data_IF_735204550041
#
_entry.id   IF_735204550041
#
_cell.length_a   1.000
_cell.length_b   1.000
_cell.length_c   1.000
_cell.angle_alpha   90.00
_cell.angle_beta   90.00
_cell.angle_gamma   90.00
#
_symmetry.space_group_name_H-M   'P 1'
#
loop_
_entity.id
_entity.type
_entity.pdbx_description
1 polymer ?
#
# COMPACT_ATOMS: atom_id res chain seq x y z
N UNK A 1 -29.45 -6.09 -37.13
CA UNK A 1 -27.97 -5.59 -37.07
C UNK A 1 -27.93 -5.15 -35.19
N UNK A 2 -27.33 -5.02 -34.55
CA UNK A 2 -27.18 -4.76 -33.21
C UNK A 2 -26.05 -3.88 -33.13
N UNK A 3 -25.89 -2.83 -32.91
CA UNK A 3 -25.06 -1.48 -32.74
C UNK A 3 -24.40 -1.64 -31.58
N UNK A 4 -23.34 -2.42 -31.73
CA UNK A 4 -22.03 -2.58 -30.42
C UNK A 4 -22.04 -0.66 -29.92
N UNK A 5 -22.63 -0.82 -28.80
CA UNK A 5 -22.26 0.51 -27.96
C UNK A 5 -20.74 0.08 -27.41
N UNK A 6 -20.37 1.56 -28.22
CA UNK A 6 -18.26 1.53 -27.85
C UNK A 6 -18.52 2.23 -25.95
N UNK A 7 -17.79 1.42 -25.09
CA UNK A 7 -17.92 2.11 -23.88
C UNK A 7 -17.42 2.99 -23.84
N UNK A 8 -18.28 4.37 -23.38
CA UNK A 8 -17.59 5.13 -22.64
C UNK A 8 -16.60 5.58 -21.91
N UNK A 9 -15.72 5.85 -22.49
CA UNK A 9 -14.03 6.75 -22.02
C UNK A 9 -14.22 7.60 -21.29
N UNK A 10 -14.71 8.09 -20.13
CA UNK A 10 -15.13 8.41 -19.12
C UNK A 10 -13.41 9.51 -19.57
N UNK A 11 -13.48 10.46 -19.71
CA UNK A 11 -12.77 11.26 -20.02
C UNK A 11 -12.00 12.35 -18.74
N UNK A 12 -10.72 11.72 -17.92
CA UNK A 12 -9.96 12.14 -17.16
C UNK A 12 -10.24 13.74 -16.93
N UNK A 13 -10.80 14.35 -15.79
CA UNK A 13 -11.43 16.05 -15.81
C UNK A 13 -9.40 16.52 -15.89
N UNK A 14 -9.48 17.73 -15.57
CA UNK A 14 -8.35 18.41 -15.43
C UNK A 14 -7.59 18.31 -13.91
N UNK A 15 -8.52 18.16 -13.11
CA UNK A 15 -8.30 18.29 -11.77
C UNK A 15 -7.44 16.92 -11.72
N UNK A 16 -7.84 15.45 -12.61
CA UNK A 16 -7.41 14.30 -12.46
C UNK A 16 -6.12 14.33 -13.08
N UNK A 17 -6.07 14.81 -13.89
CA UNK A 17 -4.43 14.84 -14.36
C UNK A 17 -3.12 15.82 -13.75
N UNK A 18 -4.16 16.65 -13.03
CA UNK A 18 -3.19 17.46 -12.15
C UNK A 18 -2.56 16.86 -10.53
N UNK A 19 -3.80 15.98 -10.56
CA UNK A 19 -3.11 15.32 -9.07
C UNK A 19 -2.04 14.25 -9.95
N UNK A 20 -2.18 13.34 -10.81
CA UNK A 20 -1.48 12.47 -11.35
C UNK A 20 -0.17 13.03 -11.83
N UNK A 21 -0.10 14.28 -12.05
CA UNK A 21 1.50 15.08 -12.43
C UNK A 21 2.05 15.47 -11.38
N UNK A 22 1.12 15.95 -10.17
CA UNK A 22 1.80 15.58 -8.53
C UNK A 22 2.38 14.88 -8.02
N UNK A 23 1.72 13.84 -8.46
CA UNK A 23 2.39 12.40 -7.82
C UNK A 23 3.21 12.19 -8.51
N UNK A 24 3.52 12.20 -9.81
CA UNK A 24 4.74 11.89 -10.74
C UNK A 24 5.88 12.49 -9.94
N UNK A 25 5.47 13.68 -9.93
CA UNK A 25 6.83 14.97 -10.20
C UNK A 25 7.00 14.29 -8.45
N UNK A 26 6.19 14.42 -7.61
CA UNK A 26 7.30 13.83 -6.28
C UNK A 26 7.70 12.44 -5.93
N UNK A 27 7.16 11.57 -6.84
CA UNK A 27 8.06 10.19 -6.26
C UNK A 27 9.01 10.15 -7.18
N UNK A 28 9.62 10.90 -8.39
CA UNK A 28 10.27 10.83 -9.31
C UNK A 28 11.44 11.67 -8.47
N UNK A 29 11.28 12.34 -7.47
CA UNK A 29 11.74 13.11 -7.58
C UNK A 29 12.24 13.43 -5.60
N UNK A 30 11.87 12.19 -5.08
CA UNK A 30 12.20 11.83 -3.75
C UNK A 30 13.46 11.10 -4.15
N UNK A 31 13.93 11.62 -3.15
CA UNK A 31 15.40 10.81 -3.16
C UNK A 31 15.58 9.40 -2.67
N UNK A 32 16.10 8.54 -3.35
CA UNK A 32 16.44 7.02 -2.55
C UNK A 32 17.71 6.68 -1.78
N UNK A 33 17.45 7.05 -0.73
CA UNK A 33 18.69 6.56 0.50
C UNK A 33 19.79 4.94 -0.22
N UNK A 34 20.62 5.54 -0.44
CA UNK A 34 22.06 4.23 -0.75
C UNK A 34 21.85 3.92 -2.57
N UNK A 35 21.03 4.67 -3.38
CA UNK A 35 20.69 4.54 -4.38
C UNK A 35 21.45 5.60 -5.76
N UNK A 36 22.25 5.53 -6.20
CA UNK A 36 22.80 5.76 -7.18
C UNK A 36 22.53 6.24 -8.67
N UNK A 37 21.80 4.86 -9.03
CA UNK A 37 21.23 4.57 -10.67
C UNK A 37 19.96 4.33 -10.16
N UNK A 38 19.12 4.19 -11.73
CA UNK A 38 17.82 3.48 -11.65
C UNK A 38 17.42 2.27 -11.06
N UNK A 39 18.67 1.43 -11.64
CA UNK A 39 18.99 0.22 -11.21
C UNK A 39 19.16 -0.52 -9.82
N UNK A 40 19.36 0.20 -9.00
CA UNK A 40 19.68 0.47 -7.91
C UNK A 40 18.37 -0.23 -7.02
N UNK A 41 18.26 -0.30 -5.95
CA UNK A 41 17.07 -0.93 -5.14
C UNK A 41 16.51 0.03 -4.46
N UNK A 42 15.38 -0.30 -4.02
CA UNK A 42 14.68 0.79 -2.99
C UNK A 42 14.18 2.08 -3.63
N UNK A 43 13.88 3.17 -3.00
CA UNK A 43 12.67 4.00 -3.09
C UNK A 43 11.20 3.72 -2.62
N UNK A 44 10.71 5.10 -3.19
CA UNK A 44 8.99 4.83 -2.28
C UNK A 44 8.62 3.36 -2.38
N UNK A 45 7.77 2.91 -2.43
CA UNK A 45 6.66 1.71 -2.81
C UNK A 45 7.73 0.76 -3.47
N UNK A 46 9.14 0.19 -3.01
CA UNK A 46 9.44 -0.42 -4.33
C UNK A 46 10.14 0.30 -5.36
N UNK A 47 10.10 1.62 -5.64
CA UNK A 47 10.24 2.14 -6.87
C UNK A 47 9.31 1.80 -7.97
N UNK A 48 7.99 1.58 -7.44
CA UNK A 48 6.76 1.10 -8.27
C UNK A 48 5.43 2.31 -8.39
N UNK A 49 5.69 3.46 -9.49
CA UNK A 49 4.54 4.35 -9.14
C UNK A 49 3.28 4.01 -9.61
N UNK A 50 2.68 2.46 -9.78
CA UNK A 50 1.52 2.58 -9.78
C UNK A 50 0.94 2.11 -8.63
N UNK A 51 1.77 1.89 -7.18
CA UNK A 51 1.22 1.73 -6.27
C UNK A 51 1.54 3.49 -5.65
N UNK A 52 2.21 4.08 -5.92
CA UNK A 52 1.86 5.19 -5.77
C UNK A 52 0.49 6.15 -6.21
N UNK A 53 0.33 5.63 -7.08
CA UNK A 53 -0.68 5.74 -8.55
C UNK A 53 -2.16 5.34 -7.54
N UNK A 54 -1.89 4.38 -7.14
CA UNK A 54 -3.05 3.68 -6.11
C UNK A 54 -2.86 4.39 -4.62
N UNK A 55 -2.12 4.53 -4.08
CA UNK A 55 -2.43 5.51 -2.72
C UNK A 55 -2.87 6.55 -2.98
N UNK A 56 -2.33 7.00 -3.60
CA UNK A 56 -2.80 8.76 -4.18
C UNK A 56 -4.57 8.40 -4.29
N UNK A 57 -4.87 7.93 -5.11
CA UNK A 57 -6.74 7.30 -5.86
C UNK A 57 -6.96 7.28 -4.05
N UNK A 58 -6.42 5.68 -3.27
CA UNK A 58 -7.95 5.92 -1.78
C UNK A 58 -6.93 6.61 -1.26
N UNK A 59 -6.13 7.53 -0.92
CA UNK A 59 -6.36 8.51 -0.18
C UNK A 59 -7.00 9.59 0.00
N UNK A 60 -7.43 9.89 -1.29
CA UNK A 60 -8.58 11.21 -1.86
C UNK A 60 -9.77 10.39 -1.79
N UNK A 61 -9.98 9.36 -2.71
CA UNK A 61 -11.45 8.38 -2.43
C UNK A 61 -11.76 8.21 -0.97
N UNK A 62 -11.49 8.35 -0.20
CA UNK A 62 -11.41 7.85 1.08
C UNK A 62 -11.65 9.17 1.98
N UNK A 63 -10.75 10.16 1.86
CA UNK A 63 -10.38 11.70 2.35
C UNK A 63 -9.92 11.13 3.64
N UNK A 64 -8.70 10.01 3.49
CA UNK A 64 -7.80 9.68 4.59
C UNK A 64 -7.63 11.41 5.37
N UNK A 65 -7.48 11.04 6.66
CA UNK A 65 -7.42 12.32 7.30
C UNK A 65 -5.72 12.06 8.27
N UNK A 66 -5.27 11.23 8.09
CA UNK A 66 -3.99 10.15 9.06
C UNK A 66 -3.27 9.31 7.34
N UNK A 67 -2.17 8.91 7.61
CA UNK A 67 -1.01 8.05 6.60
C UNK A 67 -0.70 7.39 8.18
N UNK A 68 -0.80 5.98 8.14
CA UNK A 68 0.33 4.82 8.51
C UNK A 68 1.13 4.08 7.55
N UNK A 69 2.52 4.38 7.95
CA UNK A 69 3.32 3.65 6.96
C UNK A 69 3.80 2.01 8.11
N UNK A 70 3.78 0.80 7.65
CA UNK A 70 4.42 -0.05 8.43
C UNK A 70 5.57 -0.69 7.95
N UNK A 71 6.90 -0.79 8.67
CA UNK A 71 8.33 -0.99 8.23
C UNK A 71 9.07 0.31 7.28
N UNK A 72 9.72 1.39 8.38
CA UNK A 72 10.11 2.28 7.55
C UNK A 72 11.49 2.38 7.45
N UNK A 73 12.15 1.29 7.01
CA UNK A 73 13.40 0.66 6.39
C UNK A 73 14.17 1.81 6.50
N UNK A 74 14.88 2.54 5.24
CA UNK A 74 15.48 3.83 5.10
C UNK A 74 14.73 5.26 4.80
N UNK A 75 13.73 4.60 4.92
CA UNK A 75 12.16 6.19 5.28
C UNK A 75 12.25 6.44 3.41
N UNK A 76 12.47 5.98 2.46
CA UNK A 76 11.69 6.38 0.98
C UNK A 76 10.53 6.92 0.92
N UNK A 77 9.65 5.56 1.26
CA UNK A 77 8.01 5.55 1.17
C UNK A 77 7.42 6.96 2.13
N UNK A 78 8.29 6.68 3.45
CA UNK A 78 7.48 8.04 4.63
C UNK A 78 8.13 9.14 3.63
N UNK A 79 9.06 9.55 3.34
CA UNK A 79 9.28 10.86 2.77
C UNK A 79 8.87 11.31 1.52
N UNK A 80 8.38 9.81 0.25
CA UNK A 80 7.13 10.63 -0.46
C UNK A 80 5.83 10.69 0.27
N UNK A 81 5.40 9.85 1.06
CA UNK A 81 4.18 10.20 1.92
C UNK A 81 4.22 11.75 2.56
N UNK A 82 5.37 12.15 3.01
CA UNK A 82 5.30 13.04 4.01
C UNK A 82 5.38 14.66 3.05
N UNK A 83 5.84 14.36 1.73
CA UNK A 83 6.05 15.29 0.82
C UNK A 83 5.11 15.68 -0.26
N UNK A 84 3.80 14.29 -0.52
CA UNK A 84 2.76 14.38 -1.44
C UNK A 84 1.50 14.86 -0.86
N UNK A 85 1.36 14.53 0.53
CA UNK A 85 0.60 14.89 1.84
C UNK A 85 1.16 16.17 2.77
N UNK A 86 1.40 17.34 2.46
CA UNK A 86 2.22 17.95 3.26
C UNK A 86 0.87 18.33 4.66
N UNK A 87 -0.26 18.36 4.50
CA UNK A 87 -1.19 18.76 5.17
C UNK A 87 -1.81 17.63 6.08
N UNK A 88 -1.54 16.40 5.94
CA UNK A 88 -1.49 14.85 6.55
C UNK A 88 -0.63 14.91 7.43
N UNK A 89 -0.98 14.29 8.68
CA UNK A 89 0.01 13.93 9.50
C UNK A 89 0.29 12.33 9.13
N UNK A 90 1.89 11.92 8.52
CA UNK A 90 2.29 11.01 8.41
C UNK A 90 2.78 10.02 9.51
N UNK A 91 2.51 8.84 10.03
CA UNK A 91 3.13 8.08 10.67
C UNK A 91 3.73 6.59 10.13
N UNK A 92 5.14 6.33 10.45
CA UNK A 92 6.33 5.34 10.20
C UNK A 92 6.92 4.53 11.45
N UNK A 93 7.38 3.75 11.37
CA UNK A 93 7.85 3.19 12.75
C UNK A 93 8.65 2.06 12.00
N UNK A 94 9.45 1.21 12.62
CA UNK A 94 10.38 0.05 12.79
C UNK A 94 10.58 -0.49 13.91
N UNK A 95 11.02 -1.95 13.70
CA UNK A 95 11.71 -2.39 14.95
C UNK A 95 12.89 -2.36 15.12
N UNK A 96 13.83 -2.19 14.14
CA UNK A 96 15.34 -2.12 14.11
C UNK A 96 15.51 -0.54 14.54
N UNK A 97 16.38 -0.34 15.94
CA UNK A 97 16.39 0.99 16.26
C UNK A 97 17.32 1.40 15.11
N UNK A 98 18.02 0.78 14.52
CA UNK A 98 18.88 1.04 13.39
C UNK A 98 18.34 1.85 12.19
N UNK A 99 17.10 1.46 11.56
CA UNK A 99 16.13 2.09 10.67
C UNK A 99 15.42 3.12 11.28
N UNK A 100 14.79 3.01 12.37
CA UNK A 100 14.28 4.25 13.08
C UNK A 100 14.93 5.65 12.98
N UNK A 101 16.29 5.32 13.60
CA UNK A 101 16.74 6.43 13.88
C UNK A 101 17.41 6.96 12.76
N UNK A 102 17.81 6.35 11.77
CA UNK A 102 17.82 6.74 10.71
C UNK A 102 17.27 7.04 9.72
N UNK A 103 15.83 7.05 9.80
CA UNK A 103 14.65 7.41 9.18
C UNK A 103 14.66 8.88 9.84
N UNK A 104 14.39 8.86 11.07
CA UNK A 104 14.30 9.94 11.82
C UNK A 104 15.13 11.13 11.66
N UNK A 105 16.18 10.76 11.46
CA UNK A 105 17.10 11.94 11.28
C UNK A 105 17.22 12.08 10.12
N UNK A 106 16.98 11.47 8.56
CA UNK A 106 17.05 11.97 7.57
C UNK A 106 16.09 12.91 7.30
N UNK A 107 14.95 12.76 8.00
CA UNK A 107 13.35 13.52 7.69
C UNK A 107 12.91 13.93 8.41
N UNK A 108 14.47 14.86 9.51
CA UNK A 108 13.83 15.37 10.54
C UNK A 108 13.15 17.04 10.23
N UNK A 109 13.16 17.14 8.79
CA UNK A 109 12.56 18.78 8.41
C UNK A 109 11.49 18.44 7.68
N UNK A 110 10.66 17.12 7.91
CA UNK A 110 9.43 16.85 7.55
C UNK A 110 8.08 17.27 8.95
N UNK A 111 7.77 18.46 8.99
CA UNK A 111 6.67 18.41 9.90
C UNK A 111 5.85 17.74 10.39
N UNK A 112 4.81 17.07 9.27
CA UNK A 112 4.12 16.15 9.23
C UNK A 112 4.38 14.93 9.47
N UNK A 113 5.84 14.51 9.72
CA UNK A 113 6.26 13.19 10.01
C UNK A 113 6.40 12.57 11.49
N UNK A 114 5.83 11.82 11.74
CA UNK A 114 6.83 11.19 12.74
C UNK A 114 6.92 9.77 12.65
N UNK A 115 8.12 9.40 12.98
CA UNK A 115 9.06 8.16 13.45
C UNK A 115 8.86 7.66 14.54
N UNK A 116 8.91 6.47 14.54
CA UNK A 116 8.96 5.75 15.94
C UNK A 116 9.78 4.76 15.99
N UNK A 117 10.82 4.14 17.21
CA UNK A 117 10.89 2.29 17.02
C UNK A 117 9.88 1.62 18.04
N UNK A 118 9.53 1.23 17.70
CA UNK A 118 8.14 0.18 18.30
C UNK A 118 7.37 -0.76 16.83
N UNK A 119 7.15 -1.51 17.77
CA UNK A 119 6.32 -2.64 17.03
C UNK A 119 4.86 -2.34 15.82
N UNK A 120 4.84 -2.57 14.71
CA UNK A 120 3.37 -1.66 13.64
C UNK A 120 2.29 -1.91 14.44
N UNK A 121 2.00 -3.04 14.97
CA UNK A 121 0.52 -3.13 15.94
C UNK A 121 0.08 -1.96 16.41
N UNK A 122 1.22 -1.53 17.28
CA UNK A 122 0.67 -0.35 18.37
C UNK A 122 0.90 0.30 17.86
N UNK A 123 1.62 1.14 16.84
CA UNK A 123 1.85 2.14 16.17
C UNK A 123 0.46 2.32 15.39
N UNK A 124 -0.49 1.71 14.40
CA UNK A 124 -1.57 1.60 14.61
C UNK A 124 -2.62 1.48 15.46
N UNK A 125 -2.60 0.73 16.41
CA UNK A 125 -3.58 1.38 17.23
C UNK A 125 -3.79 2.25 17.84
N UNK A 126 -2.74 3.17 18.07
CA UNK A 126 -2.78 4.57 18.47
C UNK A 126 -2.94 5.59 17.30
N UNK A 127 -2.71 5.38 16.29
CA UNK A 127 -3.32 6.23 15.15
C UNK A 127 -4.32 5.71 14.64
N UNK A 128 -4.82 4.81 14.78
CA UNK A 128 -6.55 4.43 14.56
C UNK A 128 -7.31 5.11 15.87
N UNK A 129 -6.96 5.46 17.02
CA UNK A 129 -7.74 5.59 18.01
C UNK A 129 -7.89 7.23 17.99
N UNK A 130 -6.80 7.82 17.13
CA UNK A 130 -6.49 9.63 16.93
C UNK A 130 -7.21 9.86 15.76
N UNK A 131 -7.26 9.07 14.60
CA UNK A 131 -7.97 9.99 13.68
C UNK A 131 -8.98 9.03 13.20
N UNK A 132 -10.29 9.39 11.93
CA UNK A 132 -11.33 8.81 11.72
C UNK A 132 -11.40 8.20 10.23
N UNK A 133 -9.97 8.18 9.49
CA UNK A 133 -10.52 7.24 8.42
C UNK A 133 -8.28 7.55 7.80
N UNK A 134 -8.08 6.32 8.40
CA UNK A 134 -6.97 6.52 8.24
C UNK A 134 -6.41 5.04 6.92
N UNK A 135 -5.29 6.10 6.32
CA UNK A 135 -4.47 5.11 5.16
C UNK A 135 -3.51 4.22 5.86
N UNK A 136 -3.58 3.45 5.32
CA UNK A 136 -2.36 1.99 6.20
C UNK A 136 -2.04 1.48 4.98
N UNK A 137 -0.27 1.61 5.06
CA UNK A 137 0.58 1.32 4.17
C UNK A 137 1.69 0.37 4.88
N UNK A 138 0.83 -1.36 4.83
CA UNK A 138 1.63 -2.49 5.51
C UNK A 138 2.45 -3.25 4.76
N UNK A 139 4.07 -2.94 4.75
CA UNK A 139 5.07 -3.16 4.71
C UNK A 139 6.12 -3.91 5.44
N UNK A 140 5.54 -3.88 6.85
CA UNK A 140 6.38 -4.60 7.64
C UNK A 140 6.71 -5.92 7.87
N UNK A 141 7.61 -7.21 6.46
CA UNK A 141 7.47 -8.46 6.54
C UNK A 141 8.82 -8.82 7.12
N UNK A 142 9.80 -8.06 7.26
CA UNK A 142 11.16 -8.74 7.58
C UNK A 142 11.64 -9.14 8.69
N UNK A 143 11.03 -8.96 9.66
CA UNK A 143 10.97 -9.31 11.12
C UNK A 143 10.86 -10.81 11.60
N UNK A 144 11.63 -11.12 12.73
CA UNK A 144 11.45 -12.65 13.34
C UNK A 144 9.80 -13.36 13.07
N UNK A 145 9.33 -12.28 13.76
CA UNK A 145 7.35 -12.60 13.50
C UNK A 145 7.23 -11.45 12.95
N UNK A 146 5.94 -12.19 11.85
CA UNK A 146 5.27 -11.51 10.93
C UNK A 146 4.11 -10.94 11.20
N UNK A 147 4.25 -9.25 11.39
CA UNK A 147 2.95 -8.37 12.05
C UNK A 147 1.75 -8.60 11.54
N UNK A 148 1.93 -8.54 9.88
CA UNK A 148 0.97 -8.48 9.49
C UNK A 148 -0.87 -8.89 10.16
N UNK A 149 -1.39 -10.12 10.28
CA UNK A 149 -2.26 -10.57 10.97
C UNK A 149 -2.68 -9.35 12.33
N UNK A 150 -1.95 -9.23 13.10
CA UNK A 150 -1.86 -8.34 14.16
C UNK A 150 -1.82 -7.13 13.73
N UNK A 151 -1.57 -6.37 12.69
CA UNK A 151 -1.65 -4.93 12.23
C UNK A 151 -2.94 -5.35 11.52
N UNK A 152 -3.48 -6.28 10.69
CA UNK A 152 -5.05 -6.18 10.22
C UNK A 152 -6.22 -6.23 11.50
N UNK A 153 -5.94 -6.93 12.39
CA UNK A 153 -6.53 -7.50 13.50
C UNK A 153 -6.45 -6.06 14.25
N UNK A 154 -5.72 -5.19 14.24
CA UNK A 154 -5.61 -3.87 15.00
C UNK A 154 -6.62 -2.82 14.30
N UNK A 155 -6.92 -2.63 12.93
CA UNK A 155 -7.59 -1.46 11.99
C UNK A 155 -9.08 -1.64 12.85
N UNK A 156 -9.28 -0.48 12.71
CA UNK A 156 -10.90 -0.20 13.31
C UNK A 156 -11.86 0.73 12.16
N UNK A 157 -10.55 2.23 11.73
CA UNK A 157 -11.06 3.07 10.41
C UNK A 157 -9.98 3.05 9.80
N UNK A 158 -10.03 2.22 8.57
CA UNK A 158 -8.73 2.32 7.74
C UNK A 158 -8.81 1.41 6.38
N UNK A 159 -8.45 2.32 5.38
CA UNK A 159 -8.09 1.99 4.21
C UNK A 159 -6.48 1.02 4.34
N UNK A 160 -6.66 0.15 4.25
CA UNK A 160 -5.13 -0.89 4.30
C UNK A 160 -5.05 -1.04 2.71
N UNK A 161 -3.76 -0.65 2.49
CA UNK A 161 -2.66 -1.57 1.04
C UNK A 161 -1.64 -2.66 1.65
N UNK A 162 -1.62 -3.58 1.44
CA UNK A 162 -0.95 -4.46 1.75
C UNK A 162 -0.01 -4.71 0.27
N UNK A 163 1.34 -4.48 0.80
CA UNK A 163 2.19 -4.67 -0.26
C UNK A 163 3.26 -6.16 0.16
N UNK A 164 3.89 -6.47 -1.13
CA UNK A 164 4.19 -8.23 -1.42
C UNK A 164 3.33 -9.05 -1.12
N UNK A 165 1.83 -8.40 -1.73
CA UNK A 165 0.99 -9.59 -1.63
C UNK A 165 0.90 -10.49 -2.94
N UNK A 166 0.58 -11.91 -2.38
CA UNK A 166 0.31 -12.60 -3.76
C UNK A 166 -1.21 -12.34 -4.44
N UNK A 167 -1.25 -12.42 -5.86
CA UNK A 167 -2.00 -11.58 -6.28
C UNK A 167 -2.35 -12.27 -7.47
N UNK A 168 -1.87 -13.67 -7.23
CA UNK A 168 -1.99 -14.96 -8.06
C UNK A 168 -1.49 -14.98 -10.10
N UNK A 169 -0.58 -13.62 -9.81
CA UNK A 169 -0.13 -13.22 -11.36
C UNK A 169 1.24 -13.42 -11.42
N UNK A 170 1.83 -14.12 -12.58
CA UNK A 170 3.39 -14.02 -12.82
C UNK A 170 4.42 -12.82 -12.95
N UNK A 171 3.85 -11.78 -13.29
CA UNK A 171 4.16 -10.77 -13.38
C UNK A 171 4.67 -10.22 -12.09
N UNK A 172 3.88 -10.57 -10.70
CA UNK A 172 4.39 -9.76 -9.53
C UNK A 172 4.49 -11.12 -8.45
N UNK A 173 5.98 -10.58 -7.84
CA UNK A 173 5.92 -11.10 -6.51
C UNK A 173 5.35 -10.97 -5.52
N UNK A 174 5.50 -12.07 -4.66
CA UNK A 174 5.04 -11.83 -3.00
C UNK A 174 5.88 -12.41 -2.55
N UNK A 175 5.83 -12.09 -0.89
CA UNK A 175 6.96 -12.25 0.38
C UNK A 175 6.12 -13.72 0.55
N UNK A 176 7.26 -14.68 1.34
CA UNK A 176 6.96 -15.53 2.26
C UNK A 176 7.15 -15.83 3.61
N UNK A 177 6.82 -15.85 4.43
CA UNK A 177 7.56 -16.13 5.75
C UNK A 177 7.33 -17.44 5.91
N UNK A 178 7.63 -18.16 7.39
CA UNK A 178 7.41 -19.33 7.59
C UNK A 178 7.23 -19.95 7.03
N UNK A 179 7.20 -20.58 5.34
CA UNK A 179 6.16 -20.73 4.63
C UNK A 179 4.83 -20.66 3.96
N UNK A 180 4.40 -19.51 4.61
CA UNK A 180 3.39 -18.78 4.19
C UNK A 180 3.46 -17.38 3.46
N UNK A 181 2.55 -17.56 2.70
CA UNK A 181 2.68 -16.65 1.29
C UNK A 181 1.59 -15.12 2.23
N UNK A 182 2.37 -14.00 2.06
CA UNK A 182 1.70 -12.82 2.12
C UNK A 182 0.28 -12.99 1.24
N UNK A 183 -0.73 -13.26 1.15
CA UNK A 183 -1.81 -13.61 0.50
C UNK A 183 -3.06 -13.65 0.98
N UNK A 184 -4.43 -13.98 0.20
CA UNK A 184 -5.50 -14.86 0.91
C UNK A 184 -5.48 -15.72 2.54
N UNK A 185 -4.57 -16.47 2.49
CA UNK A 185 -4.41 -17.20 3.44
C UNK A 185 -4.50 -16.39 4.88
N UNK A 186 -4.45 -14.98 4.64
CA UNK A 186 -3.80 -14.43 5.91
C UNK A 186 -4.95 -13.80 5.82
N UNK A 187 -5.44 -13.21 5.15
CA UNK A 187 -7.06 -12.76 5.13
C UNK A 187 -7.80 -13.43 6.14
N UNK A 188 -7.79 -14.43 5.58
CA UNK A 188 -9.13 -15.83 6.04
C UNK A 188 -8.25 -16.21 7.66
N UNK A 189 -7.21 -16.06 8.07
CA UNK A 189 -6.80 -15.90 9.63
C UNK A 189 -7.44 -15.07 10.26
N UNK A 190 -8.02 -13.68 10.08
CA UNK A 190 -8.47 -13.17 10.94
C UNK A 190 -9.58 -13.24 11.69
N UNK A 191 -9.79 -12.80 13.05
CA UNK A 191 -11.01 -12.87 13.66
C UNK A 191 -12.61 -12.82 13.23
N UNK A 192 -12.67 -11.87 11.86
CA UNK A 192 -13.39 -11.10 11.46
C UNK A 192 -12.79 -11.13 9.84
N UNK A 193 -12.80 -12.28 9.06
CA UNK A 193 -12.45 -12.67 8.01
C UNK A 193 -13.36 -11.79 6.70
N UNK A 194 -12.56 -10.69 6.06
CA UNK A 194 -13.43 -10.08 4.72
C UNK A 194 -14.33 -10.91 3.79
N UNK A 195 -15.68 -10.84 3.23
CA UNK A 195 -16.00 -11.49 2.39
C UNK A 195 -15.57 -10.99 1.08
N UNK A 196 -14.73 -10.18 0.68
CA UNK A 196 -13.82 -9.92 -0.40
C UNK A 196 -12.93 -8.89 -0.10
N UNK A 197 -12.09 -9.51 -0.89
CA UNK A 197 -10.79 -8.11 -0.55
C UNK A 197 -10.43 -7.64 -1.97
N UNK A 198 -9.28 -6.74 -2.38
CA UNK A 198 -9.06 -6.08 -3.93
C UNK A 198 -7.73 -6.04 -3.85
N UNK A 199 -7.48 -6.39 -5.57
CA UNK A 199 -6.04 -6.84 -6.08
C UNK A 199 -5.54 -5.51 -6.63
N UNK A 200 -4.27 -5.77 -6.81
CA UNK A 200 -4.29 -4.44 -8.39
C UNK A 200 -4.28 -5.16 -9.92
N UNK A 201 -4.77 -4.67 -10.46
CA UNK A 201 -5.36 -5.26 -11.63
C UNK A 201 -4.54 -4.99 -12.69
N UNK A 202 -3.73 -6.36 -12.92
CA UNK A 202 -2.53 -7.04 -13.87
C UNK A 202 -3.00 -5.94 -15.58
N UNK A 203 -4.06 -5.73 -15.75
CA UNK A 203 -4.56 -5.03 -16.76
C UNK A 203 -5.12 -3.58 -16.53
N UNK A 204 -5.36 -3.22 -15.25
CA UNK A 204 -5.17 -1.71 -15.24
C UNK A 204 -4.30 -1.08 -16.40
N UNK A 205 -5.34 -0.09 -16.77
CA UNK A 205 -4.15 1.09 -17.58
C UNK A 205 -3.67 2.21 -16.73
N UNK A 206 -2.79 2.06 -16.67
CA UNK A 206 -2.00 3.63 -16.27
C UNK A 206 -1.56 4.98 -16.50
N UNK A 207 -2.06 5.69 -16.42
CA UNK A 207 -1.93 7.03 -17.05
C UNK A 207 -0.01 7.26 -17.44
N UNK A 208 0.58 6.74 -17.06
CA UNK A 208 2.14 6.93 -17.08
C UNK A 208 2.76 5.61 -16.78
N UNK A 209 4.28 5.01 -17.19
CA UNK A 209 4.87 3.84 -17.35
C UNK A 209 5.51 3.71 -16.28
N UNK A 210 4.96 2.61 -16.34
CA UNK A 210 6.34 2.01 -14.56
C UNK A 210 7.32 1.58 -15.13
N UNK A 211 8.27 2.74 -14.45
CA UNK A 211 9.58 2.52 -14.69
C UNK A 211 10.62 1.18 -14.37
N UNK A 212 9.97 0.94 -13.64
CA UNK A 212 10.67 -0.34 -12.01
C UNK A 212 10.65 -1.41 -12.99
N UNK A 213 11.99 -2.15 -12.85
CA UNK A 213 12.53 -3.42 -13.91
C UNK A 213 12.39 -4.36 -12.93
N UNK A 214 12.02 -5.83 -13.77
CA UNK A 214 11.84 -6.89 -13.54
C UNK A 214 10.05 -7.17 -12.81
N UNK A 215 9.95 -8.16 -11.28
CA UNK A 215 8.77 -8.53 -11.19
C UNK A 215 7.81 -7.43 -10.56
N UNK A 216 6.82 -7.21 -10.18
CA UNK A 216 6.69 -6.11 -9.27
C UNK A 216 5.61 -6.26 -8.64
N UNK A 217 6.08 -5.53 -6.91
CA UNK A 217 5.12 -6.23 -5.97
C UNK A 217 3.85 -6.15 -6.08
N UNK A 218 3.00 -7.24 -5.78
CA UNK A 218 1.73 -7.80 -5.48
C UNK A 218 1.24 -6.54 -4.70
N UNK A 219 0.20 -6.07 -4.85
CA UNK A 219 -0.89 -5.04 -3.66
C UNK A 219 -2.10 -5.70 -3.58
N UNK A 220 -2.54 -5.83 -1.91
CA UNK A 220 -3.83 -5.54 -1.74
C UNK A 220 -4.11 -4.63 -1.48
N UNK A 221 -5.65 -4.38 -0.84
CA UNK A 221 -6.34 -3.22 -0.55
C UNK A 221 -7.95 -4.41 0.53
N UNK A 222 -7.81 -3.38 1.54
CA UNK A 222 -8.58 -3.67 2.65
C UNK A 222 -9.76 -2.52 2.97
N UNK A 223 -10.61 -2.36 3.11
CA UNK A 223 -11.62 -1.05 3.70
C UNK A 223 -12.09 -1.77 5.30
N UNK A 224 -11.60 -1.29 6.28
CA UNK A 224 -12.02 -1.79 7.73
C UNK A 224 -12.63 -0.95 8.12
N UNK A 225 -14.14 -0.49 8.38
CA UNK A 225 -14.81 0.27 9.69
C UNK A 225 -15.59 1.25 8.35
N UNK A 226 -14.65 0.85 7.22
CA UNK A 226 -15.49 1.75 6.30
C UNK A 226 -16.10 1.39 4.68
N UNK A 227 -16.63 2.00 3.88
CA UNK A 227 -17.63 1.55 2.77
C UNK A 227 -16.57 1.43 1.99
N UNK A 228 -16.93 -0.05 1.67
CA UNK A 228 -15.92 -0.55 0.42
C UNK A 228 -15.95 0.10 -1.06
N UNK A 229 -17.36 0.52 -1.04
CA UNK A 229 -17.57 1.71 -2.66
C UNK A 229 -16.46 2.23 -3.36
N UNK A 230 -15.70 3.19 -2.74
CA UNK A 230 -14.24 3.21 -3.32
C UNK A 230 -13.42 2.24 -3.99
N UNK A 231 -12.86 1.46 -3.20
CA UNK A 231 -12.34 -0.05 -3.77
C UNK A 231 -12.53 -0.34 -4.90
N UNK A 232 -14.23 -0.61 -4.87
CA UNK A 232 -15.03 -1.42 -5.94
C UNK A 232 -15.16 -0.40 -7.44
N UNK A 233 -14.98 1.05 -6.96
CA UNK A 233 -14.76 1.65 -8.16
C UNK A 233 -13.54 2.14 -8.20
N UNK A 234 -12.35 1.82 -8.21
CA UNK A 234 -11.31 2.28 -8.07
C UNK A 234 -10.67 1.31 -9.34
N UNK A 235 -10.00 2.42 -10.17
CA UNK A 235 -9.68 1.73 -11.64
C UNK A 235 -8.34 0.92 -11.95
N UNK A 236 -8.01 0.76 -10.82
CA UNK A 236 -6.21 0.35 -10.45
C UNK A 236 -7.06 -1.44 -9.54
N UNK A 237 -7.82 -1.69 -9.18
CA UNK A 237 -8.38 -2.73 -8.73
C UNK A 237 -9.68 -3.55 -9.14
N UNK A 238 -9.13 -5.21 -8.64
CA UNK A 238 -9.59 -5.94 -9.19
C UNK A 238 -10.12 -6.77 -8.08
N UNK A 239 -12.16 -6.41 -7.25
CA UNK A 239 -12.25 -7.47 -6.89
C UNK A 239 -12.08 -8.58 -6.39
N UNK A 240 -11.81 -9.46 -5.54
CA UNK A 240 -11.57 -10.61 -5.18
C UNK A 240 -12.15 -11.39 -4.04
N UNK A 241 -13.28 -12.59 -4.29
CA UNK A 241 -13.56 -13.03 -3.03
C UNK A 241 -12.91 -13.77 -2.45
N UNK A 242 -13.10 -13.75 -1.07
CA UNK A 242 -12.36 -14.47 -0.18
C UNK A 242 -13.15 -15.72 -0.02
N UNK A 243 -12.44 -16.84 -0.59
CA UNK A 243 -12.94 -18.33 -0.66
C UNK A 243 -12.68 -18.89 0.40
N UNK A 244 -13.37 -19.51 1.42
CA UNK A 244 -13.62 -20.18 2.32
C UNK A 244 -12.70 -21.48 1.88
N UNK A 245 -11.02 -21.03 2.28
CA UNK A 245 -9.65 -21.97 2.56
C UNK A 245 -9.79 -22.95 3.46
N UNK A 246 -10.80 -23.80 3.65
CA UNK A 246 -11.53 -24.98 4.55
C UNK A 246 -11.16 -26.27 3.69
N UNK A 247 -10.83 -26.09 2.64
CA UNK A 247 -10.03 -26.83 1.47
C UNK A 247 -9.04 -27.37 1.65
N UNK A 248 -8.63 -29.09 1.24
CA UNK A 248 -7.35 -29.40 1.04
C UNK A 248 -6.31 -28.23 0.29
N UNK A 249 -5.31 -27.40 0.98
CA UNK A 249 -4.08 -27.34 0.54
C UNK A 249 -3.21 -27.73 -0.59
N UNK A 250 -3.47 -26.91 -1.96
CA UNK A 250 -2.62 -28.12 -2.80
C UNK A 250 -1.18 -27.99 -2.84
N UNK A 251 -0.42 -28.73 -2.64
CA UNK A 251 0.53 -28.73 -2.69
C UNK A 251 1.63 -27.92 -4.03
N UNK A 252 2.66 -27.31 -3.68
CA UNK A 252 3.11 -26.50 -4.18
C UNK A 252 4.46 -27.60 -5.29
N UNK A 253 4.15 -26.97 -6.35
CA UNK A 253 4.34 -27.62 -7.79
C UNK A 253 5.77 -27.06 -8.17
#
# INVERSE_FOLDING_TARGET
MRHAQTPDTGHATAGDEQAVDQTVAVFYHTARAGASRLADGGGPFGFDIAVALLADQLITAYRCDAIAETGCFLGDTASYLARRYPELPVYTCDTEPGFAEFTAHRLAGRPNLTVSCEDSPAMLARVCASHDRVFAFLDAHWAARWPLLAELETLTSAVAMIHDFDIGHERFSYDTYGGIACGPAVLAAMSDPPSRYFTFDPAAVLPVPCLQTGRRAGVAALATGLDPGPLENCPYLAGRPLLDTTGPMREPR
#
